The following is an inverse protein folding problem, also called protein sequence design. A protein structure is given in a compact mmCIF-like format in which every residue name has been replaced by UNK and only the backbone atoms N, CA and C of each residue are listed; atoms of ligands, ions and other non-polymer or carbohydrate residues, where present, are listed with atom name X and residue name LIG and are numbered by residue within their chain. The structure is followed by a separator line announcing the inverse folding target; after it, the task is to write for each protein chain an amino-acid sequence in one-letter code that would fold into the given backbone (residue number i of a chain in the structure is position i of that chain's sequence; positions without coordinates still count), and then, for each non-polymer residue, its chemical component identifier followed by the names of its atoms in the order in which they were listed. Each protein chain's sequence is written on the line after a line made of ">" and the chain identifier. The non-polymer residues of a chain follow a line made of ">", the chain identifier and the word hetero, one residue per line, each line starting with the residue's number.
data_IF_587843163843
#
_entry.id   IF_587843163843
#
_cell.length_a   1.000
_cell.length_b   1.000
_cell.length_c   1.000
_cell.angle_alpha   90.00
_cell.angle_beta   90.00
_cell.angle_gamma   90.00
#
_symmetry.space_group_name_H-M   'P 1'
#
loop_
_entity.id
_entity.type
_entity.pdbx_description
1 polymer ?
#
# COMPACT_ATOMS: atom_id res chain seq x y z
N UNK A 1 16.73 -10.71 -12.77
CA UNK A 1 17.95 -10.80 -11.53
C UNK A 1 17.00 -11.58 -10.44
N UNK A 2 18.45 -12.84 -9.81
CA UNK A 2 17.92 -13.71 -8.95
C UNK A 2 17.84 -13.36 -7.73
N UNK A 3 17.08 -13.60 -7.19
CA UNK A 3 16.85 -12.96 -5.96
C UNK A 3 17.98 -13.64 -4.57
N UNK A 4 18.03 -14.56 -4.87
CA UNK A 4 18.78 -16.24 -4.02
C UNK A 4 20.35 -15.59 -4.00
N UNK A 5 20.77 -15.12 -5.28
CA UNK A 5 22.02 -14.21 -6.11
C UNK A 5 22.36 -13.48 -5.17
N UNK A 6 21.25 -12.52 -5.15
CA UNK A 6 21.68 -11.21 -4.55
C UNK A 6 22.16 -11.51 -2.77
N UNK A 7 21.30 -12.31 -2.43
CA UNK A 7 21.10 -12.40 -1.03
C UNK A 7 22.31 -13.13 -0.67
N UNK A 8 23.07 -14.21 -2.05
CA UNK A 8 24.29 -15.00 -1.30
C UNK A 8 25.42 -13.73 -1.36
N UNK A 9 25.52 -12.83 -1.91
CA UNK A 9 26.22 -11.98 -2.42
C UNK A 9 26.26 -11.14 -1.09
N UNK A 10 25.25 -10.58 -0.34
CA UNK A 10 25.19 -9.51 0.46
C UNK A 10 25.70 -10.58 1.64
N UNK A 11 25.36 -11.62 1.97
CA UNK A 11 25.62 -12.83 3.15
C UNK A 11 27.49 -12.86 3.06
N UNK A 12 27.61 -13.19 1.88
CA UNK A 12 29.06 -13.07 1.66
C UNK A 12 30.05 -11.86 2.19
N UNK A 13 29.38 -10.39 1.88
CA UNK A 13 29.60 -9.24 2.08
C UNK A 13 29.67 -9.05 3.17
N UNK A 14 29.04 -9.80 4.20
CA UNK A 14 28.99 -9.69 5.84
C UNK A 14 29.83 -11.09 6.34
N UNK A 15 30.65 -11.51 5.98
CA UNK A 15 31.51 -12.12 6.03
C UNK A 15 31.07 -13.71 6.12
N UNK A 16 30.31 -14.15 5.94
CA UNK A 16 29.80 -15.92 5.80
C UNK A 16 31.21 -16.29 4.25
N UNK A 17 31.01 -17.39 4.32
CA UNK A 17 32.10 -17.97 3.37
C UNK A 17 31.21 -18.82 2.28
N UNK A 18 31.51 -18.44 0.92
CA UNK A 18 30.50 -18.84 0.05
C UNK A 18 29.19 -20.14 0.11
N UNK A 19 30.04 -21.29 0.70
CA UNK A 19 29.65 -22.42 0.59
C UNK A 19 28.38 -21.98 1.90
N UNK A 20 28.96 -21.10 3.13
CA UNK A 20 27.80 -21.35 4.50
C UNK A 20 26.19 -20.44 3.84
N UNK A 21 26.72 -19.63 2.98
CA UNK A 21 25.75 -18.72 2.56
C UNK A 21 24.58 -19.38 2.14
N UNK A 22 25.25 -20.11 0.89
CA UNK A 22 24.66 -21.41 -0.26
C UNK A 22 23.72 -22.14 0.59
N UNK A 23 24.45 -23.03 1.47
CA UNK A 23 24.06 -23.95 2.39
C UNK A 23 22.48 -23.61 3.32
N UNK A 24 22.56 -22.12 3.29
CA UNK A 24 21.56 -21.62 4.41
C UNK A 24 20.53 -21.02 3.18
N UNK A 25 20.77 -20.66 2.15
CA UNK A 25 19.59 -20.24 1.42
C UNK A 25 18.82 -21.14 0.44
N UNK A 26 19.50 -22.41 0.02
CA UNK A 26 19.28 -23.67 -0.11
C UNK A 26 17.49 -23.64 0.00
N UNK A 27 17.19 -23.73 1.41
CA UNK A 27 16.45 -24.91 2.13
C UNK A 27 14.96 -23.83 1.91
N UNK A 28 14.98 -22.21 1.64
CA UNK A 28 14.21 -21.74 1.65
C UNK A 28 13.96 -21.43 0.14
N UNK A 29 12.61 -20.77 0.02
CA UNK A 29 12.54 -19.87 -1.49
C UNK A 29 12.73 -18.72 -0.95
N UNK A 30 13.35 -17.78 -1.78
CA UNK A 30 13.76 -16.23 -1.29
C UNK A 30 13.36 -15.32 -2.53
N UNK A 31 12.02 -14.03 -2.25
CA UNK A 31 11.74 -13.67 -3.60
C UNK A 31 11.91 -12.55 -3.53
N UNK A 32 13.30 -11.25 -4.20
CA UNK A 32 13.82 -9.91 -3.61
C UNK A 32 11.99 -8.77 -3.83
N UNK A 33 11.70 -8.59 -2.54
CA UNK A 33 11.22 -7.06 -2.31
C UNK A 33 11.06 -6.17 -3.24
N UNK A 34 10.47 -6.33 -3.79
CA UNK A 34 10.66 -4.87 -5.45
C UNK A 34 10.10 -4.22 -3.91
N UNK A 35 11.09 -2.87 -3.75
CA UNK A 35 10.28 -1.79 -2.86
C UNK A 35 8.80 -1.26 -3.58
N UNK A 36 8.96 -1.60 -4.76
CA UNK A 36 7.91 -0.84 -5.26
C UNK A 36 5.94 -1.41 -4.83
N UNK A 37 6.08 -2.39 -4.19
CA UNK A 37 4.51 -2.92 -3.89
C UNK A 37 4.27 -2.26 -2.66
N UNK A 38 5.02 -1.95 -1.48
CA UNK A 38 4.27 -0.89 -0.31
C UNK A 38 4.42 0.45 -0.77
N UNK A 39 5.46 0.79 -1.58
CA UNK A 39 5.28 2.07 -1.63
C UNK A 39 4.04 2.77 -2.31
N UNK A 40 3.90 1.90 -3.28
CA UNK A 40 2.60 1.93 -3.96
C UNK A 40 1.11 2.05 -4.01
N UNK A 41 1.31 1.21 -2.74
CA UNK A 41 -0.29 1.21 -1.83
C UNK A 41 -0.40 2.39 -1.11
N UNK A 42 0.51 2.90 -0.48
CA UNK A 42 0.41 4.37 0.63
C UNK A 42 0.63 5.62 -0.51
N UNK A 43 0.94 5.20 -1.35
CA UNK A 43 0.52 6.47 -2.46
C UNK A 43 -0.69 6.55 -2.96
N UNK A 44 -1.31 4.98 -3.55
CA UNK A 44 -2.62 5.50 -3.97
C UNK A 44 -3.59 5.44 -3.32
N UNK A 45 -3.38 5.59 -1.60
CA UNK A 45 -4.30 6.16 -0.25
C UNK A 45 -4.47 7.03 -0.48
N UNK A 46 -2.86 7.96 -0.60
CA UNK A 46 -3.18 9.58 -0.33
C UNK A 46 -3.20 9.79 -1.76
N UNK A 47 -3.19 9.25 -2.94
CA UNK A 47 -4.06 10.00 -4.25
C UNK A 47 -5.44 9.97 -3.84
N UNK A 48 -6.36 8.73 -3.19
CA UNK A 48 -7.87 8.44 -2.75
C UNK A 48 -8.09 9.30 -2.09
N UNK A 49 -7.33 9.73 -1.23
CA UNK A 49 -7.55 10.89 0.10
C UNK A 49 -7.45 12.13 -0.29
N UNK A 50 -6.76 13.16 -1.32
CA UNK A 50 -6.59 13.90 -2.21
C UNK A 50 -7.45 13.86 -2.99
N UNK A 51 -8.41 13.14 -4.03
CA UNK A 51 -9.29 13.26 -4.76
C UNK A 51 -10.59 13.37 -4.16
N UNK A 52 -11.05 12.53 -2.83
CA UNK A 52 -12.18 12.35 -1.99
C UNK A 52 -11.75 13.94 -1.21
N UNK A 53 -11.01 14.40 -0.69
CA UNK A 53 -10.90 16.01 -0.18
C UNK A 53 -11.40 16.90 -1.48
N UNK A 54 -10.91 16.93 -2.59
CA UNK A 54 -11.55 17.28 -4.28
C UNK A 54 -12.63 17.63 -4.26
N UNK A 55 -13.71 15.82 -3.85
CA UNK A 55 -14.92 16.28 -4.06
C UNK A 55 -15.77 16.65 -2.95
N UNK A 56 -14.95 17.64 -2.05
CA UNK A 56 -15.80 18.15 -1.08
C UNK A 56 -16.80 17.20 0.17
N UNK A 57 -16.62 15.85 -0.02
CA UNK A 57 -16.28 15.06 1.29
C UNK A 57 -15.95 16.19 2.74
N UNK A 58 -16.50 15.60 3.73
CA UNK A 58 -16.35 16.15 5.20
C UNK A 58 -15.14 15.57 5.73
N UNK A 59 -14.26 16.52 6.25
CA UNK A 59 -13.27 16.17 7.11
C UNK A 59 -13.00 14.74 8.20
N UNK A 60 -14.59 15.20 8.80
CA UNK A 60 -14.37 13.19 9.38
C UNK A 60 -14.49 12.52 8.80
N UNK A 61 -15.08 12.31 7.46
CA UNK A 61 -14.76 10.64 6.24
C UNK A 61 -13.60 10.65 5.86
N UNK A 62 -12.75 11.87 5.23
CA UNK A 62 -11.67 11.60 5.13
C UNK A 62 -10.84 11.15 6.28
N UNK A 63 -11.05 11.80 7.53
CA UNK A 63 -10.30 11.01 8.47
C UNK A 63 -10.56 9.32 8.73
N UNK A 64 -11.64 9.15 8.50
CA UNK A 64 -11.84 7.97 9.02
C UNK A 64 -11.67 6.52 7.52
N UNK A 65 -11.89 7.59 6.43
CA UNK A 65 -10.96 6.49 5.23
C UNK A 65 -9.52 6.84 5.13
N UNK A 66 -8.76 7.61 5.94
CA UNK A 66 -7.12 7.68 6.49
C UNK A 66 -6.92 6.20 7.21
N UNK A 67 -7.65 6.50 8.39
CA UNK A 67 -7.64 5.35 9.58
C UNK A 67 -7.71 4.05 9.06
N UNK A 68 -9.15 3.39 7.96
CA UNK A 68 -9.45 2.74 8.05
C UNK A 68 -8.43 2.30 7.07
N UNK A 69 -8.19 2.96 5.82
CA UNK A 69 -6.84 2.41 5.39
C UNK A 69 -5.70 2.09 6.16
N UNK A 70 -5.14 2.84 6.65
CA UNK A 70 -4.16 2.83 7.23
C UNK A 70 -3.96 1.45 8.02
N UNK A 71 -4.62 0.82 8.52
CA UNK A 71 -4.66 -0.25 9.15
C UNK A 71 -5.06 -1.36 7.82
N UNK A 72 -5.58 -1.46 7.52
CA UNK A 72 -5.78 -2.19 5.64
C UNK A 72 -3.95 -2.43 5.49
N UNK A 73 -3.22 -1.34 5.28
CA UNK A 73 -1.71 -0.90 4.73
C UNK A 73 -0.81 -1.67 5.56
N UNK A 74 -1.42 -1.78 6.92
CA UNK A 74 -0.49 -2.58 7.50
C UNK A 74 -0.97 -4.08 7.73
N UNK A 75 -1.86 -4.32 7.29
CA UNK A 75 -2.04 -5.98 7.52
C UNK A 75 -1.68 -6.55 5.89
N UNK A 76 -2.04 -5.84 4.90
CA UNK A 76 -1.76 -6.42 4.01
C UNK A 76 -0.09 -5.96 2.77
N UNK A 77 0.61 -7.09 2.96
CA UNK A 77 1.93 -7.23 2.62
C UNK A 77 1.72 -7.44 0.97
N UNK A 78 1.35 -6.92 0.60
CA UNK A 78 1.07 -6.93 -1.61
C UNK A 78 0.80 -5.58 -2.07
N UNK A 79 1.51 -5.63 -3.12
CA UNK A 79 1.22 -4.43 -4.36
C UNK A 79 -0.18 -4.53 -4.64
N UNK A 80 -0.99 -3.27 -5.06
CA UNK A 80 -2.14 -3.12 -4.89
C UNK A 80 -3.21 -4.13 -6.34
N UNK A 81 -2.41 -3.65 -7.08
CA UNK A 81 -2.29 -4.77 -7.90
C UNK A 81 -2.53 -6.29 -7.98
N UNK A 82 -2.16 -6.98 -6.89
CA UNK A 82 -2.28 -8.25 -6.27
C UNK A 82 -3.38 -8.78 -5.46
N UNK A 83 -3.79 -7.41 -4.71
CA UNK A 83 -4.63 -8.02 -3.92
C UNK A 83 -5.89 -8.54 -4.55
N UNK A 84 -6.28 -9.70 -4.05
CA UNK A 84 -7.23 -10.98 -4.37
C UNK A 84 -8.27 -10.65 -3.45
N UNK A 85 -9.20 -11.37 -3.73
CA UNK A 85 -10.70 -11.40 -2.75
C UNK A 85 -10.55 -12.40 -1.61
N UNK A 86 -9.57 -12.85 -1.60
CA UNK A 86 -8.83 -13.87 -0.68
C UNK A 86 -8.07 -13.31 0.60
N UNK A 87 -7.59 -12.30 -0.26
CA UNK A 87 -6.81 -11.19 0.86
C UNK A 87 -7.88 -9.96 1.23
N UNK A 88 -8.61 -9.92 1.11
CA UNK A 88 -9.82 -9.16 1.67
C UNK A 88 -10.50 -9.70 2.52
N UNK A 89 -10.72 -10.99 2.15
CA UNK A 89 -11.57 -12.22 3.21
C UNK A 89 -10.69 -12.28 4.65
N UNK A 90 -9.35 -12.72 4.50
CA UNK A 90 -8.71 -12.77 5.53
C UNK A 90 -8.32 -11.01 6.56
N UNK A 91 -8.27 -10.50 5.84
CA UNK A 91 -8.07 -9.18 6.36
C UNK A 91 -9.45 -8.71 7.34
N UNK A 92 -10.74 -9.43 6.53
CA UNK A 92 -12.50 -9.08 7.71
C UNK A 92 -12.26 -9.66 8.32
N UNK A 93 -11.78 -11.45 8.83
CA UNK A 93 -11.51 -12.52 9.29
C UNK A 93 -10.55 -11.73 10.55
N UNK A 94 -9.52 -11.31 10.50
CA UNK A 94 -8.41 -10.36 11.41
C UNK A 94 -9.25 -9.48 12.06
N UNK A 95 -10.29 -8.85 11.61
CA UNK A 95 -10.89 -7.38 12.12
C UNK A 95 -11.76 -8.31 13.18
N UNK A 96 -12.42 -9.26 12.57
CA UNK A 96 -13.52 -9.74 13.23
C UNK A 96 -13.00 -10.16 14.73
N UNK A 97 -11.58 -11.91 14.19
CA UNK A 97 -11.82 -12.41 15.32
C UNK A 97 -10.32 -11.81 16.22
N UNK A 98 -9.90 -11.32 15.68
CA UNK A 98 -8.18 -10.83 16.31
C UNK A 98 -8.36 -9.50 17.06
N UNK A 99 -9.04 -8.25 16.32
CA UNK A 99 -9.64 -7.39 16.88
C UNK A 99 -11.26 -6.93 17.62
N UNK A 100 -12.03 -7.98 17.38
CA UNK A 100 -13.48 -8.10 18.32
C UNK A 100 -13.89 -7.12 17.92
N UNK A 101 -13.83 -6.47 16.39
CA UNK A 101 -14.99 -5.18 16.11
C UNK A 101 -15.80 -5.62 15.83
N UNK A 102 -16.92 -4.81 16.27
CA UNK A 102 -18.80 -4.44 16.11
C UNK A 102 -19.12 -4.77 14.59
N UNK A 103 -19.56 -5.73 14.21
CA UNK A 103 -20.41 -5.76 12.83
C UNK A 103 -20.49 -3.89 11.99
N UNK A 104 -21.14 -2.94 13.06
CA UNK A 104 -21.16 -2.13 12.05
C UNK A 104 -19.87 -1.27 12.23
N UNK A 105 -18.85 -1.45 12.96
CA UNK A 105 -17.42 -1.14 12.29
C UNK A 105 -16.96 -2.47 11.29
N UNK A 106 -16.85 -3.28 11.19
CA UNK A 106 -16.78 -4.28 10.23
C UNK A 106 -17.59 -3.57 8.63
N UNK A 107 -18.66 -3.46 8.51
CA UNK A 107 -19.01 -2.68 7.60
C UNK A 107 -18.55 -1.48 7.05
N UNK A 108 -18.15 -0.59 7.87
CA UNK A 108 -17.30 0.71 7.67
C UNK A 108 -16.04 -0.02 6.97
N UNK A 109 -15.37 -0.31 7.60
CA UNK A 109 -14.03 -1.18 7.06
C UNK A 109 -14.35 -1.68 5.63
N UNK A 110 -15.20 -2.70 5.28
CA UNK A 110 -15.74 -2.68 4.07
C UNK A 110 -16.06 -1.83 2.61
N UNK A 111 -17.30 -0.82 3.25
CA UNK A 111 -17.75 0.24 2.39
C UNK A 111 -16.71 0.75 2.14
N UNK A 112 -15.65 1.22 3.14
CA UNK A 112 -14.32 2.21 3.05
C UNK A 112 -13.19 1.26 1.49
N UNK A 113 -13.18 -0.04 2.26
CA UNK A 113 -12.60 -0.44 0.73
C UNK A 113 -13.34 -0.62 -0.42
N UNK A 114 -14.36 -0.73 -0.71
CA UNK A 114 -15.13 -1.30 -2.14
C UNK A 114 -14.98 0.75 -2.56
N UNK A 115 -15.20 1.53 -1.61
CA UNK A 115 -15.18 3.09 -2.31
C UNK A 115 -13.30 3.17 -2.94
N UNK A 116 -12.36 2.51 -1.98
CA UNK A 116 -10.96 2.91 -2.74
C UNK A 116 -10.82 1.54 -3.84
N UNK A 117 -10.97 0.92 -3.55
CA UNK A 117 -10.84 -0.26 -4.73
C UNK A 117 -11.65 -0.20 -6.28
N UNK A 118 -13.28 0.22 -6.24
CA UNK A 118 -13.93 0.85 -7.07
C UNK A 118 -13.35 2.51 -7.92
N UNK A 119 -13.12 3.18 -6.96
CA UNK A 119 -11.66 4.57 -7.18
C UNK A 119 -10.57 4.02 -8.32
N UNK A 120 -9.82 3.14 -7.48
CA UNK A 120 -8.43 2.58 -8.32
C UNK A 120 -8.88 1.78 -9.60
N UNK A 121 -10.20 1.45 -9.90
CA UNK A 121 -10.47 0.34 -11.56
C UNK A 121 -10.77 1.82 -12.47
N UNK A 122 -11.43 3.20 -11.80
CA UNK A 122 -11.84 4.17 -12.43
C UNK A 122 -10.28 4.77 -12.37
N UNK A 123 -9.57 5.26 -11.90
CA UNK A 123 -8.35 6.36 -11.93
C UNK A 123 -7.13 5.51 -12.03
N UNK A 124 -7.04 4.17 -11.34
CA UNK A 124 -5.73 3.79 -11.81
C UNK A 124 -5.10 3.39 -12.57
N UNK A 125 -5.76 2.93 -14.23
CA UNK A 125 -5.40 3.35 -15.59
C UNK A 125 -5.10 4.44 -15.84
N UNK A 126 -5.68 5.63 -15.47
CA UNK A 126 -5.75 7.11 -16.28
C UNK A 126 -4.82 7.57 -15.40
N UNK A 127 -4.32 7.26 -14.04
CA UNK A 127 -3.54 7.98 -13.37
C UNK A 127 -1.77 8.45 -14.01
N UNK A 128 -1.52 8.54 -15.27
CA UNK A 128 -0.60 9.45 -15.64
C UNK A 128 -0.76 10.13 -16.09
N UNK A 129 -2.13 11.38 -16.25
CA UNK A 129 -2.21 12.12 -17.09
C UNK A 129 -2.96 13.38 -15.64
N UNK A 130 -2.90 13.66 -14.52
CA UNK A 130 -3.23 14.37 -13.54
C UNK A 130 -2.17 15.19 -13.23
N UNK A 131 -1.86 16.06 -14.21
CA UNK A 131 -1.19 17.19 -13.31
C UNK A 131 -1.66 18.47 -12.78
N UNK A 132 -1.63 18.56 -11.50
CA UNK A 132 -2.57 19.85 -11.29
C UNK A 132 -1.57 21.18 -12.24
N UNK A 133 -2.80 21.96 -12.01
CA UNK A 133 -2.26 22.92 -12.64
C UNK A 133 -0.89 24.04 -11.38
N UNK A 134 -0.09 23.79 -12.24
CA UNK A 134 0.99 24.93 -11.72
C UNK A 134 0.19 26.00 -11.65
N UNK A 135 0.44 26.44 -10.32
CA UNK A 135 -0.06 28.41 -10.10
C UNK A 135 1.22 28.83 -10.13
N UNK A 136 1.83 28.90 -11.16
CA UNK A 136 2.86 29.83 -11.32
C UNK A 136 2.55 30.97 -11.47
N UNK A 137 2.50 31.72 -10.19
CA UNK A 137 2.22 32.71 -9.70
C UNK A 137 2.81 33.06 -8.60
N UNK A 138 3.95 33.02 -8.23
CA UNK A 138 4.81 33.60 -7.02
C UNK A 138 5.12 34.32 -8.19
N UNK A 139 4.75 35.97 -7.66
CA UNK A 139 4.87 37.34 -7.92
C UNK A 139 5.64 38.11 -6.44
N UNK A 140 7.14 37.83 -6.25
CA UNK A 140 7.71 39.21 -5.62
C UNK A 140 7.23 40.25 -4.75
N UNK A 141 8.25 40.01 -3.64
CA UNK A 141 7.87 41.35 -2.97
C UNK A 141 7.72 42.80 -3.37
N UNK A 142 7.85 43.95 -2.38
CA UNK A 142 8.26 45.21 -3.07
C UNK A 142 7.06 46.50 -3.54
N UNK A 143 6.48 47.13 -2.33
CA UNK A 143 6.80 47.84 -1.48
C UNK A 143 6.04 48.35 -0.61
#
# INVERSE_FOLDING_TARGET
>A
MDAKQELVGALVEAGLSPEQAQKLVQPYQISCRDGSGWGDLKKQISAFLAAKRIDGLSARTIENYRYTLGVFAGQVDRAVTKITVDDLREYISYLSEIRGLRDGSLLTHINTLRSFFSWLTVEGDAGRVYRPAQRRGCVICEH
#
